data_IF_118100543117
#
_entry.id   IF_118100543117
#
_cell.length_a   1.000
_cell.length_b   1.000
_cell.length_c   1.000
_cell.angle_alpha   90.00
_cell.angle_beta   90.00
_cell.angle_gamma   90.00
#
_symmetry.space_group_name_H-M   'P 1'
#
loop_
_entity.id
_entity.type
_entity.pdbx_description
1 polymer ?
#
# COMPACT_ATOMS: atom_id res chain seq x y z
N UNK A 1 8.14 14.43 -6.77
CA UNK A 1 7.91 13.22 -5.87
C UNK A 1 6.82 12.24 -6.20
N UNK A 2 6.80 11.02 -6.39
CA UNK A 2 5.95 10.18 -6.84
C UNK A 2 5.45 9.12 -6.27
N UNK A 3 4.41 8.90 -5.97
CA UNK A 3 3.88 7.51 -4.75
C UNK A 3 3.33 6.52 -5.70
N UNK A 4 3.26 5.51 -5.57
CA UNK A 4 3.16 3.88 -6.23
C UNK A 4 2.83 3.30 -5.02
N UNK A 5 1.12 2.75 -5.33
CA UNK A 5 1.08 1.79 -4.18
C UNK A 5 0.09 0.67 -4.90
N UNK A 6 0.11 -0.02 -3.84
CA UNK A 6 -0.48 -1.62 -4.16
C UNK A 6 -1.46 -2.31 -3.07
N UNK A 7 -2.26 -3.21 -3.02
CA UNK A 7 -3.08 -3.53 -2.12
C UNK A 7 -3.16 -5.29 -2.37
N UNK A 8 -3.58 -5.94 -1.69
CA UNK A 8 -3.39 -7.56 -2.60
C UNK A 8 -4.19 -8.26 -1.24
N UNK A 9 -5.04 -9.11 -1.66
CA UNK A 9 -6.18 -9.75 -0.57
C UNK A 9 -5.87 -11.78 -1.32
N UNK A 10 -5.45 -12.24 -0.78
CA UNK A 10 -5.76 -13.42 -1.12
C UNK A 10 -6.89 -14.55 -1.68
N UNK A 11 -8.05 -13.55 -1.35
CA UNK A 11 -9.56 -14.51 -1.63
C UNK A 11 -10.02 -14.08 -2.69
N UNK A 12 -10.81 -14.62 -3.06
CA UNK A 12 -11.45 -14.18 -4.92
C UNK A 12 -12.93 -13.71 -3.99
N UNK A 13 -12.93 -12.09 -4.10
CA UNK A 13 -13.75 -11.25 -3.83
C UNK A 13 -14.80 -11.33 -2.45
N UNK A 14 -13.96 -12.05 -1.56
CA UNK A 14 -15.28 -11.96 -0.17
C UNK A 14 -13.90 -11.92 1.17
N UNK A 15 -14.18 -11.70 1.99
CA UNK A 15 -13.15 -11.25 3.10
C UNK A 15 -12.68 -12.43 3.99
N UNK A 16 -12.04 -13.54 3.21
CA UNK A 16 -11.77 -14.99 3.16
C UNK A 16 -10.30 -14.88 3.17
N UNK A 17 -9.23 -14.31 2.74
CA UNK A 17 -8.03 -14.74 2.61
C UNK A 17 -7.15 -13.00 3.11
N UNK A 18 -6.11 -13.09 3.48
CA UNK A 18 -4.86 -12.75 4.06
C UNK A 18 -4.64 -11.70 3.41
N UNK A 19 -4.56 -10.13 3.78
CA UNK A 19 -4.17 -9.06 2.57
C UNK A 19 -3.11 -8.56 3.05
N UNK A 20 -2.50 -7.52 2.18
CA UNK A 20 -1.75 -6.90 2.49
C UNK A 20 -1.62 -5.37 1.82
N UNK A 21 -0.76 -4.75 2.33
CA UNK A 21 -0.66 -3.30 0.75
C UNK A 21 0.87 -3.42 1.06
N UNK A 22 1.06 -2.06 0.26
CA UNK A 22 2.34 -1.57 -0.09
C UNK A 22 2.30 0.00 -1.03
N UNK A 23 3.67 0.36 -1.21
CA UNK A 23 3.88 1.72 -1.24
C UNK A 23 5.28 1.66 -1.24
N UNK A 24 5.49 2.91 -2.54
CA UNK A 24 7.01 2.79 -3.27
C UNK A 24 7.11 4.70 -3.39
N UNK A 25 7.80 5.31 -3.19
CA UNK A 25 8.01 6.54 -3.11
C UNK A 25 9.46 6.76 -4.32
N UNK A 26 8.91 7.40 -4.85
CA UNK A 26 10.30 7.63 -6.03
C UNK A 26 10.79 9.28 -5.99
N UNK A 27 12.17 10.03 -6.30
CA UNK A 27 11.87 11.01 -6.80
C UNK A 27 11.32 11.42 -8.37
N UNK A 28 11.93 12.85 -8.54
CA UNK A 28 11.63 13.30 -10.02
C UNK A 28 12.67 12.40 -11.42
N UNK A 29 13.79 11.65 -10.65
CA UNK A 29 14.70 10.97 -11.61
C UNK A 29 13.98 9.52 -11.46
N UNK A 30 13.29 9.39 -10.81
CA UNK A 30 12.42 7.90 -10.72
C UNK A 30 13.67 7.10 -9.63
N UNK A 31 13.98 7.49 -9.02
CA UNK A 31 15.08 6.91 -7.74
C UNK A 31 14.07 6.53 -7.32
N UNK A 32 14.47 5.48 -6.25
CA UNK A 32 13.73 4.71 -5.04
C UNK A 32 14.39 5.40 -4.03
N UNK A 33 13.44 6.58 -3.00
CA UNK A 33 13.38 6.94 -1.97
C UNK A 33 13.03 6.17 -0.81
N UNK A 34 11.76 5.85 -0.71
CA UNK A 34 11.72 4.94 0.84
C UNK A 34 10.61 4.15 0.08
N UNK A 35 9.51 3.66 1.36
CA UNK A 35 8.79 2.61 0.88
C UNK A 35 8.08 2.58 2.54
N UNK A 36 6.70 1.87 2.21
CA UNK A 36 5.83 0.78 2.98
C UNK A 36 5.66 -0.38 2.66
N UNK A 37 5.40 -1.51 3.78
CA UNK A 37 4.83 -2.06 3.60
C UNK A 37 4.07 -2.68 4.93
N UNK A 38 2.89 -3.24 4.73
CA UNK A 38 1.65 -3.70 5.74
C UNK A 38 0.97 -4.85 5.73
N UNK A 39 1.24 -5.65 6.71
CA UNK A 39 0.43 -6.75 7.23
C UNK A 39 -1.09 -6.30 7.17
N UNK A 40 -2.33 -6.69 6.68
CA UNK A 40 -3.69 -6.19 6.99
C UNK A 40 -4.30 -7.41 7.54
N UNK A 41 -5.61 -6.92 8.52
CA UNK A 41 -6.53 -8.27 8.51
C UNK A 41 -7.19 -8.62 7.35
N UNK A 42 -8.01 -9.50 8.02
CA UNK A 42 -8.73 -9.68 6.78
C UNK A 42 -9.85 -8.59 6.79
N UNK A 43 -9.46 -8.80 5.13
CA UNK A 43 -10.72 -7.46 4.41
C UNK A 43 -10.61 -7.30 3.04
N UNK A 44 -11.42 -6.51 2.26
CA UNK A 44 -11.68 -6.49 0.71
C UNK A 44 -10.60 -6.49 0.34
N UNK A 45 -10.11 -6.56 -0.83
CA UNK A 45 -9.14 -6.10 -1.76
C UNK A 45 -9.04 -4.61 -1.87
N UNK A 46 -10.40 -3.58 -1.98
CA UNK A 46 -10.65 -2.36 -1.95
C UNK A 46 -9.86 -1.65 -0.93
N UNK A 47 -10.32 -2.18 0.30
CA UNK A 47 -9.68 -1.69 1.57
C UNK A 47 -8.06 -1.78 1.37
N UNK A 48 -7.63 -3.10 0.75
CA UNK A 48 -6.12 -3.31 0.97
C UNK A 48 -5.54 -2.31 -0.09
N UNK A 49 -6.08 -1.73 -0.93
CA UNK A 49 -6.05 -0.80 -1.66
C UNK A 49 -5.85 0.63 -1.47
N UNK A 50 -6.96 0.61 -0.92
CA UNK A 50 -7.09 2.58 0.06
C UNK A 50 -6.06 2.44 1.59
N UNK A 51 -5.96 1.28 2.41
CA UNK A 51 -4.73 1.13 3.31
C UNK A 51 -3.09 1.90 2.56
N UNK A 52 -3.29 1.31 1.45
CA UNK A 52 -1.65 1.16 0.72
C UNK A 52 -1.77 2.42 0.17
N UNK A 53 -2.57 3.44 0.07
CA UNK A 53 -2.82 5.11 0.00
C UNK A 53 -2.45 5.61 1.00
N UNK A 54 -3.38 5.06 2.24
CA UNK A 54 -3.39 6.01 3.36
C UNK A 54 -2.09 5.82 3.76
N UNK A 55 -0.96 4.69 4.01
CA UNK A 55 0.36 3.89 4.55
C UNK A 55 1.30 4.98 3.88
N UNK A 56 1.32 4.65 2.33
CA UNK A 56 1.62 5.59 1.54
C UNK A 56 2.17 7.23 1.51
N UNK A 57 0.64 7.85 2.49
CA UNK A 57 1.15 9.43 2.52
C UNK A 57 1.38 9.96 3.77
N UNK A 58 1.03 8.66 4.63
CA UNK A 58 1.41 9.00 6.34
C UNK A 58 2.88 8.98 5.78
N UNK A 59 3.64 7.99 5.44
CA UNK A 59 5.21 7.83 4.99
C UNK A 59 5.82 9.01 4.23
N UNK A 60 4.84 9.88 3.53
CA UNK A 60 5.04 10.76 2.57
C UNK A 60 5.51 12.07 3.69
N UNK A 61 4.16 12.00 4.52
CA UNK A 61 4.11 13.21 5.21
C UNK A 61 4.81 13.40 6.42
N UNK A 62 5.40 12.49 7.34
CA UNK A 62 6.12 12.24 8.40
C UNK A 62 7.77 12.41 8.39
N UNK A 63 8.21 12.73 7.07
CA UNK A 63 9.45 13.50 7.06
C UNK A 63 9.44 15.19 7.05
#
# INVERSE_FOLDING_TARGET
>A
MKLNTDGYGSGFEWVTGQAGCGGLIRNDRAEWVKGCCCWLPYCFVVDAKVWAIYKGLTVVLED
#
